data_IF_986432767183
#
_entry.id   IF_986432767183
#
_cell.length_a   1.000
_cell.length_b   1.000
_cell.length_c   1.000
_cell.angle_alpha   90.00
_cell.angle_beta   90.00
_cell.angle_gamma   90.00
#
_symmetry.space_group_name_H-M   'P 1'
#
loop_
_entity.id
_entity.type
_entity.pdbx_description
1 polymer ?
#
# COMPACT_ATOMS: atom_id res chain seq x y z
N UNK A 1 -3.38 -2.40 -22.14
CA UNK A 1 -2.98 -2.23 -23.53
C UNK A 1 -3.72 -2.80 -24.23
N UNK A 2 -4.91 -2.06 -24.73
CA UNK A 2 -5.93 -3.05 -25.65
C UNK A 2 -6.66 -1.12 -26.47
N UNK A 3 -5.75 -1.27 -27.91
CA UNK A 3 -6.53 -0.23 -29.00
C UNK A 3 -7.16 -0.57 -30.05
N UNK A 4 -8.73 -0.54 -29.94
CA UNK A 4 -9.74 0.03 -30.82
C UNK A 4 -9.77 -1.79 -31.47
N UNK A 5 -9.77 -3.03 -30.42
CA UNK A 5 -10.14 -4.67 -30.50
C UNK A 5 -8.97 -4.92 -31.09
N UNK A 6 -7.73 -4.04 -31.29
CA UNK A 6 -6.51 -5.07 -31.45
C UNK A 6 -5.94 -6.10 -30.18
N UNK A 7 -5.87 -7.18 -30.76
CA UNK A 7 -5.25 -7.60 -28.85
C UNK A 7 -3.70 -7.32 -29.26
N UNK A 8 -3.32 -6.95 -28.08
CA UNK A 8 -2.10 -7.33 -28.18
C UNK A 8 -0.84 -8.63 -28.31
N UNK A 9 -0.08 -8.59 -29.03
CA UNK A 9 0.93 -9.52 -28.96
C UNK A 9 1.61 -10.54 -27.48
N UNK A 10 1.51 -11.68 -27.43
CA UNK A 10 2.01 -11.87 -26.33
C UNK A 10 3.58 -11.31 -26.23
N UNK A 11 4.40 -11.06 -26.63
CA UNK A 11 5.55 -10.13 -26.82
C UNK A 11 5.25 -8.54 -26.04
N UNK A 12 4.26 -8.06 -26.82
CA UNK A 12 4.14 -6.49 -26.28
C UNK A 12 3.58 -6.47 -24.65
N UNK A 13 2.58 -7.59 -24.22
CA UNK A 13 2.37 -7.61 -22.91
C UNK A 13 3.17 -8.32 -21.93
N UNK A 14 4.40 -9.27 -22.59
CA UNK A 14 5.31 -9.75 -21.58
C UNK A 14 6.30 -8.21 -21.42
N UNK A 15 6.36 -7.21 -22.37
CA UNK A 15 7.57 -6.58 -22.67
C UNK A 15 6.46 -5.40 -21.25
N UNK A 16 5.32 -5.40 -21.67
CA UNK A 16 4.13 -4.31 -20.38
C UNK A 16 4.58 -5.08 -18.80
N UNK A 17 4.21 -6.15 -18.73
CA UNK A 17 4.34 -6.73 -17.55
C UNK A 17 5.83 -7.06 -16.81
N UNK A 18 6.62 -7.14 -17.89
CA UNK A 18 7.81 -7.56 -16.99
C UNK A 18 9.04 -6.53 -17.55
N UNK A 19 8.95 -5.01 -18.03
CA UNK A 19 10.13 -4.59 -18.71
C UNK A 19 10.53 -3.82 -17.23
N UNK A 20 10.12 -3.75 -16.29
CA UNK A 20 11.21 -3.50 -14.81
C UNK A 20 11.36 -4.44 -13.88
N UNK A 21 11.07 -5.79 -14.23
CA UNK A 21 11.92 -7.13 -13.81
C UNK A 21 12.88 -7.77 -14.29
N UNK A 22 13.69 -7.70 -13.14
CA UNK A 22 15.37 -8.15 -13.18
C UNK A 22 15.69 -9.41 -13.99
N UNK A 23 15.02 -10.42 -12.90
CA UNK A 23 15.71 -11.91 -12.47
C UNK A 23 14.50 -13.25 -12.95
N UNK A 24 13.42 -12.51 -13.30
CA UNK A 24 12.37 -12.93 -14.29
C UNK A 24 13.28 -13.88 -15.43
N UNK A 25 13.19 -14.97 -15.50
CA UNK A 25 13.67 -15.53 -17.17
C UNK A 25 12.96 -15.39 -18.10
N UNK A 26 12.94 -14.99 -19.20
CA UNK A 26 12.50 -14.88 -20.19
C UNK A 26 11.56 -15.42 -20.91
N UNK A 27 11.82 -16.89 -21.04
CA UNK A 27 10.55 -18.22 -21.04
C UNK A 27 9.68 -17.99 -20.50
N UNK A 28 10.06 -18.15 -18.77
CA UNK A 28 8.86 -17.76 -18.00
C UNK A 28 8.15 -16.54 -18.50
N UNK A 29 8.70 -15.41 -18.15
CA UNK A 29 7.52 -14.22 -19.02
C UNK A 29 6.68 -14.01 -20.17
N UNK A 30 7.22 -14.66 -21.32
CA UNK A 30 6.54 -15.11 -22.37
C UNK A 30 5.48 -16.49 -21.76
N UNK A 31 5.74 -17.31 -21.25
CA UNK A 31 4.52 -17.88 -20.74
C UNK A 31 3.61 -17.77 -19.82
N UNK A 32 3.83 -16.71 -18.99
CA UNK A 32 2.64 -16.15 -18.01
C UNK A 32 1.84 -14.67 -18.93
N UNK A 33 2.87 -13.91 -19.93
CA UNK A 33 2.07 -13.15 -20.70
C UNK A 33 1.15 -13.67 -21.62
N UNK A 34 1.25 -14.87 -22.05
CA UNK A 34 -0.06 -15.83 -22.93
C UNK A 34 -0.65 -16.44 -22.04
N UNK A 35 -0.80 -16.27 -21.06
CA UNK A 35 -1.63 -16.79 -19.84
C UNK A 35 -2.56 -15.68 -19.54
N UNK A 36 -2.08 -14.34 -18.95
CA UNK A 36 -2.66 -13.10 -18.43
C UNK A 36 -3.08 -12.10 -19.96
N UNK A 37 -3.04 -12.23 -21.43
CA UNK A 37 -3.67 -12.51 -22.68
C UNK A 37 -5.14 -12.94 -22.48
N UNK A 38 -4.96 -14.25 -22.42
CA UNK A 38 -6.28 -14.84 -22.34
C UNK A 38 -7.23 -14.62 -20.82
N UNK A 39 -6.68 -14.07 -19.97
CA UNK A 39 -7.51 -13.80 -18.85
C UNK A 39 -8.02 -12.48 -18.92
N UNK A 40 -7.07 -11.60 -19.11
CA UNK A 40 -7.51 -10.27 -19.42
C UNK A 40 -8.67 -9.75 -20.69
N UNK A 41 -8.41 -10.39 -21.64
CA UNK A 41 -9.37 -10.81 -22.39
C UNK A 41 -10.58 -11.29 -22.27
N UNK A 42 -10.79 -11.84 -21.50
CA UNK A 42 -12.20 -12.35 -20.18
C UNK A 42 -12.66 -11.29 -19.37
N UNK A 43 -11.52 -10.80 -18.77
CA UNK A 43 -11.99 -9.48 -17.70
C UNK A 43 -12.98 -8.48 -18.75
N UNK A 44 -11.83 -7.91 -19.66
CA UNK A 44 -12.89 -6.99 -20.51
C UNK A 44 -13.85 -7.73 -21.37
N UNK A 45 -13.86 -8.85 -21.80
CA UNK A 45 -15.61 -9.50 -22.04
C UNK A 45 -16.80 -9.07 -21.40
N UNK A 46 -16.11 -9.79 -19.87
CA UNK A 46 -16.70 -9.85 -18.53
C UNK A 46 -17.43 -8.34 -18.82
N UNK A 47 -16.43 -7.41 -18.24
CA UNK A 47 -16.80 -5.92 -18.48
C UNK A 47 -17.84 -5.26 -19.25
N UNK A 48 -17.36 -5.46 -20.26
CA UNK A 48 -18.36 -5.17 -22.06
C UNK A 48 -19.68 -5.92 -21.57
N UNK A 49 -19.65 -7.11 -21.25
CA UNK A 49 -21.33 -7.20 -21.39
C UNK A 49 -22.22 -7.68 -20.25
N UNK A 50 -21.82 -7.36 -18.73
CA UNK A 50 -22.55 -6.81 -17.91
C UNK A 50 -22.33 -5.53 -17.31
N UNK A 51 -21.60 -5.03 -17.92
CA UNK A 51 -21.44 -2.80 -17.46
C UNK A 51 -21.68 -2.24 -18.24
N UNK A 52 -21.38 -2.42 -20.17
CA UNK A 52 -21.82 -1.71 -20.96
C UNK A 52 -20.80 -0.82 -21.46
N UNK A 53 -20.65 0.43 -21.67
CA UNK A 53 -20.18 1.68 -22.29
C UNK A 53 -20.22 2.11 -20.91
N UNK A 54 -20.65 2.61 -19.85
CA UNK A 54 -21.21 3.22 -18.76
C UNK A 54 -19.90 2.88 -17.68
N UNK A 55 -19.15 2.08 -17.79
CA UNK A 55 -18.19 1.27 -17.05
C UNK A 55 -16.90 1.57 -18.42
N UNK A 56 -15.83 2.15 -17.45
CA UNK A 56 -13.94 1.57 -18.05
C UNK A 56 -13.11 0.57 -17.04
N UNK A 57 -12.73 -0.52 -17.53
CA UNK A 57 -11.86 -1.15 -16.67
C UNK A 57 -10.38 -1.24 -17.12
N UNK A 58 -9.75 -0.88 -16.12
CA UNK A 58 -8.52 -0.32 -16.05
C UNK A 58 -7.46 -1.40 -15.17
N UNK A 59 -5.95 -2.01 -15.81
CA UNK A 59 -5.15 -2.83 -14.94
C UNK A 59 -4.14 -1.62 -13.94
N UNK A 60 -4.06 -1.86 -12.66
CA UNK A 60 -3.12 -1.39 -11.93
C UNK A 60 -2.17 -2.28 -11.40
N UNK A 61 -1.70 -1.72 -9.71
CA UNK A 61 -0.78 -2.38 -9.33
C UNK A 61 0.53 -2.87 -9.91
N UNK A 62 1.18 -3.86 -9.44
CA UNK A 62 2.17 -4.01 -9.92
C UNK A 62 2.52 -4.57 -11.30
N UNK A 63 1.26 -4.84 -12.20
CA UNK A 63 1.44 -5.19 -13.53
C UNK A 63 1.40 -3.59 -14.35
N UNK A 64 0.68 -3.22 -14.00
CA UNK A 64 1.21 -1.52 -14.69
C UNK A 64 2.35 -0.88 -14.31
N UNK A 65 3.13 -1.36 -13.19
CA UNK A 65 4.84 -1.12 -13.04
C UNK A 65 5.56 -1.76 -13.92
N UNK A 66 4.76 -2.43 -14.70
CA UNK A 66 5.75 -3.78 -15.63
C UNK A 66 6.56 -4.33 -14.14
N UNK A 67 6.13 -4.93 -13.05
CA UNK A 67 7.23 -5.18 -11.89
C UNK A 67 5.93 -6.84 -12.05
N UNK A 68 5.86 -7.81 -12.72
CA UNK A 68 5.41 -8.60 -12.69
C UNK A 68 6.06 -10.07 -11.57
N UNK A 69 5.81 -10.64 -10.65
CA UNK A 69 6.83 -11.63 -10.07
C UNK A 69 5.78 -13.34 -10.08
N UNK A 70 6.47 -14.11 -10.65
CA UNK A 70 6.28 -15.36 -10.31
C UNK A 70 6.70 -16.42 -9.27
N UNK A 71 6.31 -17.24 -9.38
CA UNK A 71 6.31 -18.49 -8.53
C UNK A 71 6.64 -20.12 -9.10
N UNK A 72 7.87 -20.32 -8.97
CA UNK A 72 7.84 -22.02 -9.18
C UNK A 72 6.82 -22.50 -8.54
N UNK A 73 6.21 -23.44 -9.54
CA UNK A 73 5.19 -24.85 -9.37
C UNK A 73 6.05 -26.51 -9.40
N UNK A 74 7.13 -26.28 -8.82
CA UNK A 74 7.94 -27.58 -9.61
C UNK A 74 8.01 -27.67 -10.96
N UNK A 75 6.92 -28.26 -11.84
CA UNK A 75 7.53 -28.38 -13.15
C UNK A 75 6.95 -26.98 -14.13
N UNK A 76 6.22 -26.16 -13.24
CA UNK A 76 6.01 -25.02 -13.95
C UNK A 76 6.09 -23.86 -13.16
N UNK A 77 5.76 -22.48 -13.84
CA UNK A 77 5.81 -20.98 -13.59
C UNK A 77 3.99 -20.58 -13.11
N UNK A 78 3.85 -20.13 -12.38
CA UNK A 78 2.83 -19.08 -11.80
C UNK A 78 2.78 -17.69 -11.99
N UNK A 79 2.20 -17.05 -12.35
CA UNK A 79 2.06 -15.60 -11.56
C UNK A 79 1.78 -15.21 -10.09
N UNK A 80 2.45 -14.64 -9.72
CA UNK A 80 3.09 -14.47 -8.49
C UNK A 80 2.43 -13.28 -7.74
N UNK A 81 2.21 -12.34 -8.57
CA UNK A 81 1.67 -11.07 -8.61
C UNK A 81 0.11 -11.11 -8.49
N UNK A 82 -0.59 -10.40 -7.66
CA UNK A 82 -1.95 -9.91 -7.35
C UNK A 82 -2.40 -8.82 -9.05
N UNK A 83 -4.10 -9.14 -9.62
CA UNK A 83 -4.33 -8.48 -10.43
C UNK A 83 -5.04 -7.76 -10.22
N UNK A 84 -4.34 -6.54 -10.13
CA UNK A 84 -5.37 -5.14 -9.44
C UNK A 84 -6.18 -4.91 -10.47
N UNK A 85 -7.47 -4.71 -10.41
CA UNK A 85 -8.06 -4.17 -11.92
C UNK A 85 -8.83 -2.65 -10.80
N UNK A 86 -9.19 -1.47 -11.74
CA UNK A 86 -10.23 -0.45 -11.52
C UNK A 86 -11.14 -0.54 -12.17
N UNK A 87 -12.11 0.00 -11.73
CA UNK A 87 -13.20 0.16 -12.49
C UNK A 87 -13.91 1.36 -12.52
N UNK A 88 -13.77 1.90 -13.93
CA UNK A 88 -14.25 3.60 -13.54
C UNK A 88 -15.50 3.71 -14.23
N UNK A 89 -16.87 4.14 -13.39
CA UNK A 89 -17.87 4.01 -13.50
C UNK A 89 -18.33 5.57 -13.67
N UNK A 90 -19.66 5.81 -14.73
CA UNK A 90 -20.28 6.69 -14.19
C UNK A 90 -21.12 6.84 -13.02
N UNK A 91 -21.46 8.20 -12.99
CA UNK A 91 -22.41 7.95 -11.27
C UNK A 91 -23.46 7.69 -11.71
N UNK A 92 -24.76 6.58 -11.54
CA UNK A 92 -25.52 6.33 -11.91
C UNK A 92 -26.89 7.54 -11.63
N UNK A 93 -26.41 8.23 -10.88
CA UNK A 93 -27.31 9.56 -10.20
C UNK A 93 -26.55 10.69 -10.57
N UNK A 94 -27.71 11.88 -11.39
CA UNK A 94 -27.22 12.74 -12.28
C UNK A 94 -27.21 13.94 -11.42
N UNK A 95 -26.86 15.43 -12.11
CA UNK A 95 -26.11 15.97 -10.76
C UNK A 95 -27.04 16.86 -9.56
N UNK A 96 -28.02 16.12 -9.10
CA UNK A 96 -29.18 16.59 -8.32
C UNK A 96 -29.06 16.01 -7.09
N UNK A 97 -28.08 14.38 -6.69
CA UNK A 97 -28.06 13.39 -5.36
C UNK A 97 -27.15 14.43 -4.17
N UNK A 98 -26.24 15.19 -4.29
CA UNK A 98 -25.31 15.86 -3.42
C UNK A 98 -26.45 16.41 -2.41
N UNK A 99 -27.52 15.96 -1.85
CA UNK A 99 -28.45 17.19 -0.76
C UNK A 99 -28.76 16.14 0.04
N UNK A 100 -28.45 15.22 0.37
CA UNK A 100 -28.63 14.28 1.78
C UNK A 100 -27.40 13.37 1.77
N UNK A 101 -26.15 13.82 2.32
CA UNK A 101 -25.08 13.17 2.55
C UNK A 101 -25.47 12.75 4.29
N UNK A 102 -26.44 12.12 4.73
CA UNK A 102 -26.88 12.06 6.03
C UNK A 102 -26.21 10.89 6.57
N UNK A 103 -25.36 11.03 8.00
CA UNK A 103 -24.06 10.62 8.39
C UNK A 103 -24.85 9.06 8.97
N UNK A 104 -24.64 8.05 8.21
CA UNK A 104 -24.66 6.83 8.41
C UNK A 104 -23.23 5.75 8.52
N UNK A 105 -22.93 5.65 9.74
CA UNK A 105 -21.48 5.45 9.94
C UNK A 105 -21.49 3.86 10.33
N UNK A 106 -22.46 2.88 9.63
CA UNK A 106 -22.16 1.61 10.03
C UNK A 106 -22.17 1.08 8.74
N UNK A 107 -20.40 0.88 7.93
CA UNK A 107 -20.52 -0.70 6.86
C UNK A 107 -18.89 -0.48 6.56
N UNK A 108 -18.04 -0.89 7.23
CA UNK A 108 -16.59 -1.08 7.09
C UNK A 108 -16.45 -2.11 6.52
N UNK A 109 -16.08 -2.47 5.23
CA UNK A 109 -15.07 -3.25 4.22
C UNK A 109 -14.92 -3.45 2.83
N UNK A 110 -13.80 -2.01 2.79
CA UNK A 110 -13.12 -1.58 1.83
C UNK A 110 -13.67 -1.88 0.37
N UNK A 111 -14.73 -1.52 -0.21
CA UNK A 111 -15.14 -0.80 -1.48
C UNK A 111 -15.95 -0.05 -1.75
N UNK A 112 -15.45 1.49 -1.66
CA UNK A 112 -15.78 2.54 -1.85
C UNK A 112 -16.79 3.71 -2.40
N UNK A 113 -17.73 3.07 -2.78
CA UNK A 113 -18.86 3.89 -3.68
C UNK A 113 -20.01 3.88 -3.62
N UNK A 114 -21.01 4.36 -4.53
CA UNK A 114 -22.29 4.07 -4.30
C UNK A 114 -22.89 2.70 -4.22
N UNK A 115 -23.93 2.06 -3.64
CA UNK A 115 -23.53 0.60 -3.42
C UNK A 115 -23.42 -0.45 -5.13
N UNK A 116 -24.16 0.38 -6.15
CA UNK A 116 -24.04 -0.13 -7.30
C UNK A 116 -22.69 -0.13 -7.76
N UNK A 117 -21.46 0.94 -7.53
CA UNK A 117 -20.34 0.43 -7.81
C UNK A 117 -19.42 -0.44 -7.14
N UNK A 118 -19.77 -0.23 -6.01
CA UNK A 118 -19.20 -1.22 -5.43
C UNK A 118 -19.80 -2.52 -5.04
N UNK A 119 -20.78 -2.79 -5.46
CA UNK A 119 -20.76 -3.93 -5.34
C UNK A 119 -20.75 -4.72 -7.28
N UNK A 120 -20.69 -3.83 -8.23
CA UNK A 120 -20.02 -4.38 -9.27
C UNK A 120 -18.90 -5.05 -8.74
N UNK A 121 -17.67 -3.85 -8.94
CA UNK A 121 -16.29 -4.49 -8.49
C UNK A 121 -16.52 -5.71 -7.90
N UNK A 122 -17.21 -6.01 -6.67
CA UNK A 122 -16.93 -7.24 -5.79
C UNK A 122 -17.49 -8.20 -6.56
N UNK A 123 -18.40 -8.00 -7.46
CA UNK A 123 -19.21 -9.21 -8.94
C UNK A 123 -18.05 -9.68 -9.44
N UNK A 124 -17.85 -8.39 -10.33
CA UNK A 124 -16.56 -8.67 -10.96
C UNK A 124 -15.14 -9.57 -10.46
N UNK A 125 -14.75 -8.86 -9.46
CA UNK A 125 -13.77 -9.58 -9.18
C UNK A 125 -13.77 -11.34 -8.08
N UNK A 126 -15.25 -11.37 -7.86
CA UNK A 126 -15.55 -13.04 -7.29
C UNK A 126 -16.31 -13.54 -8.72
N UNK A 127 -16.17 -13.26 -9.83
CA UNK A 127 -16.09 -13.90 -11.24
C UNK A 127 -14.91 -14.35 -11.99
N UNK A 128 -14.06 -13.42 -11.98
CA UNK A 128 -12.80 -13.26 -12.22
C UNK A 128 -11.49 -14.97 -11.43
N UNK A 129 -11.90 -14.36 -10.02
CA UNK A 129 -11.17 -15.47 -8.99
C UNK A 129 -11.91 -16.83 -9.02
N UNK A 130 -13.18 -17.05 -9.73
CA UNK A 130 -14.12 -18.07 -10.18
C UNK A 130 -13.46 -18.91 -11.56
N UNK A 131 -13.17 -18.27 -12.18
CA UNK A 131 -12.70 -18.49 -13.90
C UNK A 131 -11.09 -18.85 -13.63
N UNK A 132 -10.45 -17.90 -13.17
CA UNK A 132 -8.95 -18.44 -12.66
C UNK A 132 -8.44 -18.57 -10.88
N UNK A 133 -8.67 -19.61 -10.19
CA UNK A 133 -8.38 -19.68 -8.80
C UNK A 133 -7.06 -19.34 -9.06
N UNK A 134 -6.18 -19.76 -9.72
CA UNK A 134 -4.98 -19.53 -9.18
C UNK A 134 -4.43 -18.24 -10.00
N UNK A 135 -5.11 -17.34 -10.06
CA UNK A 135 -4.85 -15.54 -10.23
C UNK A 135 -5.75 -14.51 -9.31
N UNK A 136 -4.77 -14.53 -8.50
CA UNK A 136 -5.99 -13.55 -6.87
C UNK A 136 -6.12 -12.34 -7.87
N UNK A 137 -7.34 -12.17 -8.15
CA UNK A 137 -7.54 -10.63 -8.64
C UNK A 137 -8.65 -10.04 -7.31
N UNK A 138 -8.20 -8.59 -7.55
CA UNK A 138 -9.16 -7.60 -6.52
C UNK A 138 -9.37 -6.92 -7.67
N UNK A 139 -10.57 -5.80 -7.61
CA UNK A 139 -11.36 -4.80 -8.21
C UNK A 139 -11.64 -3.65 -7.37
N UNK A 140 -11.10 -2.42 -7.39
CA UNK A 140 -11.50 -1.53 -7.01
C UNK A 140 -12.81 -0.67 -7.76
N UNK A 141 -13.22 0.45 -7.35
CA UNK A 141 -13.62 1.45 -8.25
C UNK A 141 -13.59 2.81 -7.90
N UNK A 142 -13.68 3.84 -8.89
CA UNK A 142 -13.53 4.81 -8.72
C UNK A 142 -14.77 5.57 -9.61
N UNK A 143 -15.04 6.50 -9.27
CA UNK A 143 -16.30 7.19 -9.97
C UNK A 143 -15.73 8.31 -10.94
N UNK A 144 -16.22 8.18 -11.86
CA UNK A 144 -15.65 8.85 -13.55
C UNK A 144 -15.53 10.75 -13.03
N UNK A 145 -15.96 10.87 -12.37
CA UNK A 145 -15.97 12.40 -11.91
C UNK A 145 -14.47 12.32 -10.59
N UNK A 146 -14.49 11.43 -9.87
CA UNK A 146 -13.44 11.52 -8.58
C UNK A 146 -11.91 11.17 -9.22
N UNK A 147 -11.75 10.83 -10.43
CA UNK A 147 -10.69 10.36 -11.14
C UNK A 147 -9.74 11.33 -11.09
N UNK A 148 -9.85 12.72 -11.73
CA UNK A 148 -8.71 13.46 -11.27
C UNK A 148 -8.37 13.82 -10.18
N UNK A 149 -8.84 13.61 -8.56
CA UNK A 149 -8.81 13.57 -7.68
C UNK A 149 -8.21 12.42 -7.16
N UNK A 150 -7.83 11.14 -7.37
CA UNK A 150 -7.08 10.51 -6.88
C UNK A 150 -5.95 10.58 -6.51
N UNK A 151 -5.49 10.21 -5.83
CA UNK A 151 -3.89 10.14 -5.45
C UNK A 151 -3.32 8.58 -4.88
N UNK A 152 -2.21 8.79 -3.98
CA UNK A 152 -0.97 7.96 -3.54
C UNK A 152 -0.70 6.47 -5.03
N UNK A 153 0.01 6.31 -4.62
CA UNK A 153 0.54 4.52 -5.05
C UNK A 153 0.05 4.07 -5.98
N UNK A 154 -1.65 3.54 -5.37
CA UNK A 154 -2.46 3.27 -5.96
C UNK A 154 -3.22 4.12 -7.48
N UNK A 155 -3.60 5.77 -7.14
CA UNK A 155 -3.54 6.90 -8.39
C UNK A 155 -2.47 6.30 -9.32
N UNK A 156 -1.11 6.52 -8.88
CA UNK A 156 0.25 6.37 -10.02
C UNK A 156 -0.35 5.00 -10.74
N UNK A 157 -0.26 4.26 -9.96
CA UNK A 157 -0.69 2.78 -11.03
C UNK A 157 -2.34 3.05 -11.73
N UNK A 158 -3.07 3.39 -11.35
CA UNK A 158 -3.93 4.19 -12.23
C UNK A 158 -4.06 4.56 -13.31
N UNK A 159 -2.90 5.45 -12.88
CA UNK A 159 -2.38 6.79 -13.62
C UNK A 159 -1.85 5.32 -15.11
N UNK A 160 -1.17 4.98 -14.75
CA UNK A 160 -0.38 4.52 -15.90
C UNK A 160 -0.65 3.23 -16.51
N UNK A 161 -2.26 3.05 -16.03
CA UNK A 161 -3.43 1.65 -16.76
C UNK A 161 -4.18 3.17 -17.63
N UNK A 162 -4.38 4.16 -17.45
CA UNK A 162 -5.25 5.29 -18.04
C UNK A 162 -4.90 5.46 -19.47
N UNK A 163 -4.29 5.04 -19.75
CA UNK A 163 -3.39 5.20 -21.64
C UNK A 163 -3.75 3.81 -22.41
N UNK A 164 -4.46 3.14 -21.83
CA UNK A 164 -4.65 1.72 -21.88
C UNK A 164 -6.04 0.54 -21.81
N UNK A 165 -7.17 1.31 -21.48
CA UNK A 165 -8.11 0.80 -21.11
C UNK A 165 -8.21 -0.90 -21.56
N UNK A 166 -8.81 -1.96 -20.65
CA UNK A 166 -9.14 -3.22 -21.03
C UNK A 166 -10.55 -3.23 -21.68
N UNK A 167 -11.27 -2.24 -21.11
CA UNK A 167 -12.67 -2.09 -21.67
C UNK A 167 -13.50 -0.77 -21.26
N UNK A 168 -14.41 -0.48 -22.17
CA UNK A 168 -15.37 0.99 -21.86
C UNK A 168 -14.49 2.12 -22.82
N UNK A 169 -15.04 2.98 -22.99
CA UNK A 169 -14.62 4.47 -23.42
C UNK A 169 -13.00 4.97 -22.34
N UNK A 170 -12.53 5.35 -23.50
CA UNK A 170 -10.88 6.32 -23.08
C UNK A 170 -11.43 7.00 -21.90
N UNK A 171 -10.15 7.16 -21.20
CA UNK A 171 -10.03 8.01 -20.02
C UNK A 171 -10.48 9.34 -20.18
N UNK A 172 -10.53 10.10 -19.62
CA UNK A 172 -11.19 12.18 -19.75
C UNK A 172 -9.81 12.47 -20.05
N UNK A 173 -9.75 12.94 -21.22
CA UNK A 173 -8.48 13.99 -21.65
C UNK A 173 -8.12 14.54 -19.96
N UNK A 174 -6.68 14.48 -19.71
CA UNK A 174 -5.95 15.56 -19.16
C UNK A 174 -6.12 15.23 -17.77
N UNK A 175 -6.91 13.86 -17.10
CA UNK A 175 -6.37 13.05 -15.83
C UNK A 175 -5.12 13.67 -15.28
N UNK A 176 -4.55 14.48 -14.79
CA UNK A 176 -3.37 14.41 -13.74
C UNK A 176 -2.72 13.69 -13.69
N UNK A 177 -0.96 13.83 -13.44
CA UNK A 177 -0.01 12.11 -13.10
C UNK A 177 -0.42 12.57 -11.48
N UNK A 178 -1.37 11.87 -10.91
CA UNK A 178 -1.06 11.79 -8.90
C UNK A 178 0.14 12.61 -8.48
N UNK A 179 0.11 12.89 -7.53
CA UNK A 179 1.10 13.64 -6.93
C UNK A 179 1.39 12.69 -5.35
N UNK A 180 2.69 12.22 -5.63
CA UNK A 180 3.02 11.09 -4.47
C UNK A 180 4.12 12.32 -3.73
N UNK A 181 3.61 12.32 -2.50
CA UNK A 181 4.45 12.58 -1.56
C UNK A 181 5.32 12.19 -0.34
N UNK A 182 5.71 12.52 0.44
CA UNK A 182 6.63 12.04 1.90
C UNK A 182 5.14 10.78 2.77
N UNK A 183 4.20 11.58 2.80
CA UNK A 183 2.83 10.94 3.53
C UNK A 183 2.21 9.98 2.61
N UNK A 184 2.62 9.69 1.75
CA UNK A 184 1.90 8.72 0.38
C UNK A 184 2.66 7.82 0.30
N UNK A 185 4.18 7.82 0.18
CA UNK A 185 5.04 6.88 0.52
C UNK A 185 5.06 6.18 1.92
N UNK A 186 4.98 7.03 3.06
CA UNK A 186 4.60 6.38 4.49
C UNK A 186 3.10 5.08 4.46
N UNK A 187 2.52 5.74 3.76
CA UNK A 187 1.12 4.56 3.73
C UNK A 187 2.04 3.45 3.48
N UNK A 188 2.07 2.68 1.98
CA UNK A 188 2.62 1.71 1.86
C UNK A 188 3.66 0.93 2.73
N UNK A 189 4.43 2.10 3.61
CA UNK A 189 5.19 1.05 4.55
C UNK A 189 4.38 0.69 5.49
N UNK A 190 3.42 1.92 6.42
CA UNK A 190 2.60 1.58 7.66
C UNK A 190 1.43 0.28 6.62
N UNK A 191 1.07 0.60 5.43
CA UNK A 191 0.31 -1.24 5.37
C UNK A 191 1.45 -2.43 5.80
N UNK A 192 2.23 -2.29 5.32
CA UNK A 192 3.36 -3.35 5.43
C UNK A 192 3.21 -3.86 6.81
N UNK A 193 3.79 -2.55 8.10
CA UNK A 193 3.71 -2.87 9.55
C UNK A 193 2.39 -3.48 10.07
N UNK A 194 1.54 -2.84 9.29
CA UNK A 194 0.05 -3.03 10.09
C UNK A 194 -0.48 -5.20 9.66
N UNK A 195 0.40 -5.24 8.36
CA UNK A 195 -0.12 -6.46 7.94
C UNK A 195 1.03 -7.32 8.68
N UNK A 196 2.45 -7.14 9.54
CA UNK A 196 3.09 -7.70 9.89
C UNK A 196 3.14 -7.62 11.50
N UNK A 197 2.22 -6.74 12.25
CA UNK A 197 2.05 -6.74 13.68
C UNK A 197 0.68 -6.94 14.10
N UNK A 198 -0.41 -6.27 13.23
CA UNK A 198 -1.66 -6.52 13.34
C UNK A 198 -2.84 -8.01 13.03
N UNK A 199 -1.94 -8.20 11.84
CA UNK A 199 -2.97 -9.41 11.04
C UNK A 199 -1.97 -11.00 11.46
N UNK A 200 -3.01 -12.08 12.25
CA UNK A 200 -2.19 -13.36 12.16
C UNK A 200 -1.49 -13.77 11.06
N UNK A 201 -0.39 -14.53 10.58
CA UNK A 201 0.83 -15.49 9.90
C UNK A 201 -0.91 -16.29 9.44
N UNK A 202 -0.63 -16.50 7.83
CA UNK A 202 -1.55 -17.75 7.60
C UNK A 202 -1.04 -18.67 7.33
N UNK A 203 -0.13 -19.84 7.12
CA UNK A 203 0.71 -20.03 6.36
C UNK A 203 -0.29 -20.43 4.78
N UNK A 204 0.68 -20.53 4.10
CA UNK A 204 -0.60 -21.03 2.93
C UNK A 204 -1.31 -19.82 2.12
N UNK A 205 -1.58 -18.94 2.78
CA UNK A 205 -2.38 -17.54 1.95
C UNK A 205 -1.57 -16.41 1.40
N UNK A 206 -2.58 -15.56 1.01
CA UNK A 206 -2.12 -14.47 0.41
C UNK A 206 -1.47 -13.88 1.29
N UNK A 207 -1.69 -13.94 2.83
CA UNK A 207 -0.65 -12.85 3.91
C UNK A 207 0.39 -13.64 4.06
N UNK A 208 0.92 -14.89 3.88
CA UNK A 208 2.15 -15.26 4.12
C UNK A 208 2.73 -15.60 5.01
N UNK A 209 3.72 -16.12 5.41
CA UNK A 209 4.60 -16.08 6.83
C UNK A 209 5.28 -14.36 7.48
N UNK A 210 5.35 -14.03 8.88
CA UNK A 210 5.89 -13.16 8.95
C UNK A 210 7.55 -12.82 8.61
N UNK A 211 8.12 -13.97 7.84
CA UNK A 211 9.59 -13.84 7.27
C UNK A 211 9.17 -13.04 6.07
N UNK A 212 7.79 -13.30 5.23
CA UNK A 212 7.71 -12.71 3.75
C UNK A 212 7.17 -11.60 4.41
N UNK A 213 6.22 -11.20 5.12
CA UNK A 213 6.02 -9.90 5.93
C UNK A 213 6.81 -8.88 6.03
N UNK A 214 7.97 -9.14 6.61
CA UNK A 214 9.48 -8.94 6.69
C UNK A 214 9.81 -8.26 5.64
N UNK A 215 10.25 -9.57 4.67
CA UNK A 215 10.72 -8.79 3.43
C UNK A 215 9.89 -7.41 2.78
N UNK A 216 8.55 -7.82 2.78
CA UNK A 216 7.71 -7.17 1.94
C UNK A 216 8.21 -5.42 2.50
N UNK A 217 7.64 -4.94 4.00
CA UNK A 217 8.35 -4.42 4.51
C UNK A 217 9.41 -3.65 4.25
N UNK A 218 10.96 -4.45 4.14
CA UNK A 218 12.40 -4.02 3.77
C UNK A 218 12.30 -3.68 2.61
N UNK A 219 11.66 -4.13 1.19
CA UNK A 219 11.51 -3.81 0.15
C UNK A 219 10.41 -2.27 -0.10
N UNK A 220 9.47 -2.06 0.65
CA UNK A 220 8.72 -1.01 0.42
C UNK A 220 9.73 0.13 1.42
N UNK A 221 9.92 -0.80 3.01
CA UNK A 221 11.19 1.00 3.27
C UNK A 221 12.21 1.34 2.29
N UNK A 222 12.48 0.42 1.41
CA UNK A 222 13.89 0.94 0.36
C UNK A 222 13.65 1.37 -0.29
N UNK A 223 12.16 1.37 -1.35
CA UNK A 223 11.82 2.12 -2.01
C UNK A 223 11.12 3.51 -1.43
N UNK A 224 10.68 3.41 -0.44
CA UNK A 224 10.13 4.90 0.07
C UNK A 224 12.17 5.43 0.21
N UNK A 225 12.76 5.51 0.43
CA UNK A 225 14.15 5.80 1.11
C UNK A 225 14.20 6.57 -0.37
N UNK A 226 14.21 6.20 -1.69
CA UNK A 226 14.61 6.26 -3.00
C UNK A 226 13.96 7.30 -3.65
N UNK A 227 14.50 8.31 -4.43
CA UNK A 227 14.33 9.42 -4.27
C UNK A 227 13.18 8.95 -5.86
N UNK A 228 12.04 9.62 -5.84
CA UNK A 228 10.84 9.33 -6.83
C UNK A 228 11.55 9.83 -8.26
N UNK A 229 11.92 8.97 -9.45
CA UNK A 229 12.17 9.21 -10.75
C UNK A 229 11.56 9.95 -11.50
N UNK A 230 12.04 11.16 -12.27
CA UNK A 230 11.84 11.89 -13.46
C UNK A 230 9.97 11.36 -13.63
N UNK A 231 9.65 10.49 -13.80
CA UNK A 231 8.86 9.71 -14.55
C UNK A 231 7.19 9.70 -13.18
N UNK A 232 7.64 9.95 -12.49
CA UNK A 232 6.72 10.08 -10.84
C UNK A 232 6.29 8.35 -10.58
N UNK A 233 7.06 7.27 -10.96
CA UNK A 233 6.87 5.94 -10.74
C UNK A 233 8.07 5.16 -9.75
N UNK A 234 8.39 4.74 -8.36
CA UNK A 234 8.89 4.18 -8.07
C UNK A 234 8.67 2.41 -7.56
N UNK A 235 9.48 2.40 -8.22
CA UNK A 235 10.13 0.19 -8.69
C UNK A 235 11.26 0.13 -7.96
N UNK A 236 10.93 -1.18 -7.31
CA UNK A 236 11.87 -2.08 -7.02
C UNK A 236 13.16 -2.25 -7.81
N UNK A 237 13.06 -2.15 -9.04
CA UNK A 237 14.41 -1.95 -9.97
C UNK A 237 15.32 -1.06 -9.28
N UNK A 238 14.36 0.33 -9.21
CA UNK A 238 15.18 1.35 -8.87
C UNK A 238 16.03 1.15 -7.05
N UNK A 239 15.48 0.20 -6.72
CA UNK A 239 16.46 -0.26 -5.53
C UNK A 239 18.07 -0.56 -5.97
N UNK A 240 18.30 -0.84 -7.19
CA UNK A 240 19.61 -1.67 -7.42
C UNK A 240 20.16 -0.81 -8.53
N UNK A 241 19.51 0.21 -8.15
CA UNK A 241 20.53 1.81 -9.00
C UNK A 241 21.10 2.38 -7.69
N UNK A 242 21.96 3.29 -8.06
CA UNK A 242 22.52 4.13 -7.34
C UNK A 242 22.14 4.59 -5.89
N UNK A 243 20.64 5.36 -6.54
CA UNK A 243 19.86 5.64 -5.07
C UNK A 243 19.70 4.82 -4.51
N UNK A 244 19.24 3.83 -4.90
CA UNK A 244 19.17 2.56 -4.20
C UNK A 244 19.69 1.98 -2.94
N UNK A 245 21.13 1.85 -3.45
CA UNK A 245 22.33 1.88 -2.76
C UNK A 245 22.66 3.02 -1.25
N UNK A 246 22.27 4.35 -1.75
CA UNK A 246 22.08 5.23 -1.06
C UNK A 246 21.53 5.12 0.22
N UNK A 247 20.34 4.27 -0.28
CA UNK A 247 18.96 4.19 0.43
C UNK A 247 19.18 3.19 1.45
N UNK A 248 20.32 2.00 1.18
CA UNK A 248 20.89 0.70 1.86
C UNK A 248 22.15 1.27 2.52
N UNK A 249 22.68 2.37 2.56
CA UNK A 249 23.84 2.09 3.24
C UNK A 249 23.43 2.20 4.29
N UNK A 250 24.90 1.56 5.42
CA UNK A 250 25.02 0.76 6.02
C UNK A 250 23.91 0.22 6.93
N UNK A 251 22.71 -0.11 6.16
CA UNK A 251 21.90 -0.76 6.81
C UNK A 251 21.96 -2.66 6.07
N UNK A 252 22.32 -2.63 4.70
CA UNK A 252 22.44 -3.87 3.85
C UNK A 252 23.14 -3.66 2.71
N UNK A 253 24.20 -4.82 2.87
CA UNK A 253 25.52 -4.87 1.70
C UNK A 253 24.32 -4.60 0.37
N UNK A 254 25.06 -4.52 -0.69
CA UNK A 254 24.33 -4.22 -2.16
C UNK A 254 24.06 -5.88 -2.77
N UNK A 255 24.82 -6.63 -2.07
CA UNK A 255 24.52 -8.22 -2.79
C UNK A 255 22.99 -8.78 -1.80
N UNK A 256 22.73 -8.41 -0.30
CA UNK A 256 21.48 -8.94 -0.27
C UNK A 256 20.25 -7.58 -0.19
N UNK A 257 20.34 -6.95 -0.95
CA UNK A 257 19.86 -5.51 -1.85
C UNK A 257 19.14 -6.83 -3.28
N UNK A 258 19.86 -6.79 -3.76
CA UNK A 258 19.81 -7.47 -5.00
C UNK A 258 18.89 -8.40 -4.55
N UNK A 259 19.55 -9.41 -3.67
CA UNK A 259 18.70 -10.76 -3.19
C UNK A 259 17.36 -10.89 -2.72
N UNK A 260 17.40 -9.31 -1.80
CA UNK A 260 15.75 -9.10 -1.64
C UNK A 260 15.04 -9.18 -2.41
N UNK A 261 15.26 -8.06 -3.92
CA UNK A 261 14.89 -8.16 -4.92
C UNK A 261 14.44 -9.33 -6.27
N UNK A 262 15.33 -10.22 -6.10
CA UNK A 262 15.56 -11.54 -6.65
C UNK A 262 14.32 -12.46 -5.66
N UNK A 263 14.15 -12.44 -4.58
CA UNK A 263 13.67 -12.94 -4.19
C UNK A 263 11.77 -12.30 -3.81
N UNK A 264 11.75 -11.41 -4.13
CA UNK A 264 10.27 -10.71 -4.68
C UNK A 264 9.72 -11.25 -5.54
N UNK A 265 10.97 -11.13 -7.08
CA UNK A 265 10.70 -10.91 -8.64
C UNK A 265 9.71 -13.00 -8.81
N UNK A 266 10.91 -13.65 -7.88
CA UNK A 266 10.68 -15.35 -8.17
C UNK A 266 10.21 -15.55 -6.89
N UNK A 267 9.62 -14.94 -5.98
CA UNK A 267 8.90 -15.64 -5.02
C UNK A 267 9.59 -16.23 -3.79
N UNK A 268 11.04 -16.39 -3.88
CA UNK A 268 11.93 -16.98 -3.10
C UNK A 268 11.71 -16.34 -1.93
N UNK A 269 11.94 -17.33 -0.83
CA UNK A 269 12.32 -17.34 1.07
C UNK A 269 13.25 -15.92 0.59
N UNK A 270 12.95 -15.34 2.14
CA UNK A 270 13.98 -14.11 2.93
C UNK A 270 14.64 -14.57 2.77
N UNK A 271 16.00 -13.52 2.00
CA UNK A 271 17.68 -14.11 1.89
C UNK A 271 17.89 -13.56 3.04
N UNK A 272 17.37 -13.07 4.16
CA UNK A 272 17.78 -12.31 5.24
C UNK A 272 17.68 -13.35 6.28
N UNK A 273 18.42 -13.18 7.09
CA UNK A 273 18.03 -13.23 8.78
C UNK A 273 16.91 -12.10 9.25
N UNK A 274 15.82 -13.09 10.27
CA UNK A 274 14.83 -11.90 10.84
C UNK A 274 15.52 -10.87 11.43
N UNK A 275 16.55 -11.62 12.39
CA UNK A 275 17.32 -10.26 13.75
C UNK A 275 17.74 -8.93 12.37
N UNK A 276 18.95 -9.75 11.70
CA UNK A 276 19.35 -8.58 10.32
C UNK A 276 18.18 -7.45 9.51
N UNK A 277 17.33 -8.24 9.27
CA UNK A 277 15.73 -7.95 8.96
C UNK A 277 14.92 -7.00 9.70
N UNK A 278 15.24 -7.12 11.26
CA UNK A 278 14.30 -6.03 11.59
C UNK A 278 15.00 -5.12 12.18
N UNK A 279 16.40 -4.94 11.92
CA UNK A 279 17.50 -3.83 12.19
C UNK A 279 16.95 -3.03 10.89
N UNK A 280 17.14 -3.63 9.90
CA UNK A 280 17.62 -3.18 8.41
C UNK A 280 16.20 -2.45 8.38
N UNK A 281 14.62 -2.86 8.97
CA UNK A 281 13.57 -1.96 9.02
C UNK A 281 13.64 -1.37 9.87
N UNK A 282 14.05 -1.19 11.51
CA UNK A 282 14.19 -0.04 11.70
C UNK A 282 14.55 0.99 11.57
N UNK A 283 16.29 1.26 10.71
CA UNK A 283 16.94 1.95 10.28
C UNK A 283 16.05 2.81 9.04
N UNK A 284 15.72 1.90 8.11
CA UNK A 284 15.00 2.62 7.07
C UNK A 284 13.55 3.22 7.56
N UNK A 285 12.99 3.16 8.42
CA UNK A 285 12.14 3.62 9.23
C UNK A 285 12.72 4.80 9.85
N UNK A 286 13.71 5.12 10.53
CA UNK A 286 14.42 6.28 11.11
C UNK A 286 15.01 7.00 9.81
N UNK A 287 15.50 6.41 8.66
CA UNK A 287 15.58 7.08 7.57
C UNK A 287 14.16 8.16 6.92
N UNK A 288 13.28 7.74 7.00
CA UNK A 288 11.86 8.21 6.38
C UNK A 288 11.88 9.52 7.38
N UNK A 289 11.84 9.84 8.03
CA UNK A 289 11.55 10.76 9.46
C UNK A 289 12.78 11.62 9.73
N UNK A 290 14.26 10.93 9.66
CA UNK A 290 15.20 11.63 9.79
C UNK A 290 16.10 11.40 8.35
N UNK A 291 16.33 11.78 7.56
CA UNK A 291 17.01 11.67 6.38
C UNK A 291 18.64 11.65 6.45
N UNK A 292 18.97 12.45 7.42
CA UNK A 292 20.16 12.26 7.61
C UNK A 292 20.63 11.23 8.71
N UNK A 293 20.10 10.62 9.06
CA UNK A 293 20.05 9.62 10.09
C UNK A 293 20.98 8.40 10.03
N UNK A 294 22.03 8.41 10.36
CA UNK A 294 22.75 7.01 10.67
C UNK A 294 21.84 6.49 11.24
N UNK A 295 22.67 5.06 11.72
CA UNK A 295 21.77 3.31 12.34
C UNK A 295 21.42 4.13 13.77
N UNK A 296 21.31 4.87 14.43
CA UNK A 296 21.16 5.45 15.72
C UNK A 296 20.52 6.66 16.39
N UNK A 297 19.42 6.71 15.72
CA UNK A 297 19.16 8.00 15.94
C UNK A 297 17.32 7.96 16.22
N UNK A 298 16.89 6.58 17.34
CA UNK A 298 15.17 6.98 17.84
C UNK A 298 15.12 7.52 17.77
N UNK A 299 15.56 7.98 19.32
CA UNK A 299 15.12 9.16 19.86
C UNK A 299 14.83 10.59 19.05
N UNK A 300 15.32 10.82 18.06
CA UNK A 300 15.20 11.99 17.34
C UNK A 300 13.86 11.81 16.03
N UNK A 301 13.26 10.37 16.04
CA UNK A 301 12.43 9.61 15.09
C UNK A 301 11.56 9.66 16.12
N UNK A 302 11.44 9.21 16.98
CA UNK A 302 10.37 9.73 18.19
C UNK A 302 9.69 10.94 18.22
N UNK A 303 10.94 11.88 18.37
CA UNK A 303 10.69 12.89 18.75
C UNK A 303 9.59 14.10 17.52
N UNK A 304 10.31 13.39 15.97
CA UNK A 304 10.05 13.74 14.53
C UNK A 304 8.50 13.20 14.85
N UNK A 305 8.05 11.94 15.10
CA UNK A 305 6.69 11.20 15.11
C UNK A 305 5.68 11.61 16.17
N UNK A 306 6.11 12.42 17.39
CA UNK A 306 5.42 13.37 18.44
C UNK A 306 5.00 14.70 18.08
N UNK A 307 5.80 15.29 17.12
CA UNK A 307 5.47 16.77 16.93
C UNK A 307 4.65 16.85 14.99
N UNK A 308 4.51 14.96 14.44
CA UNK A 308 3.43 14.77 13.44
C UNK A 308 1.78 15.12 14.19
N UNK A 309 1.97 14.59 15.27
CA UNK A 309 1.18 14.37 15.89
C UNK A 309 -0.12 15.68 16.39
N UNK A 310 0.88 16.60 16.38
CA UNK A 310 0.50 18.09 16.97
C UNK A 310 -0.83 18.17 18.46
N UNK A 311 -1.57 19.10 18.53
CA UNK A 311 -2.26 18.65 19.65
C UNK A 311 -3.16 17.79 19.55
N UNK A 312 -3.94 17.77 18.49
CA UNK A 312 -5.12 16.74 17.68
C UNK A 312 -4.51 16.58 16.69
N UNK A 313 -4.76 14.54 16.59
CA UNK A 313 -4.43 14.17 15.43
C UNK A 313 -5.52 13.51 14.88
N UNK A 314 -5.51 13.70 13.30
CA UNK A 314 -6.51 12.65 12.32
C UNK A 314 -6.48 11.56 12.53
N UNK A 315 -7.49 10.25 12.15
CA UNK A 315 -6.98 9.26 12.42
C UNK A 315 -6.00 8.45 12.06
N UNK A 316 -5.76 9.20 10.39
CA UNK A 316 -4.57 8.74 9.50
C UNK A 316 -3.26 8.93 9.89
N UNK A 317 -3.12 10.28 10.69
CA UNK A 317 -1.71 10.81 11.23
C UNK A 317 -1.70 9.55 12.26
N UNK A 318 -2.79 9.33 13.23
CA UNK A 318 -2.67 8.99 14.90
C UNK A 318 -2.20 7.65 14.28
N UNK A 319 -2.94 6.63 13.63
CA UNK A 319 -2.73 5.19 12.94
C UNK A 319 -1.15 5.32 12.59
N UNK A 320 -0.54 5.94 11.84
CA UNK A 320 0.82 5.69 11.19
C UNK A 320 1.31 6.02 11.99
N UNK A 321 1.08 7.17 13.11
CA UNK A 321 2.57 7.29 14.05
C UNK A 321 2.20 6.29 14.94
N UNK A 322 1.31 5.53 15.49
CA UNK A 322 0.96 4.91 16.90
C UNK A 322 1.16 3.75 16.46
N UNK A 323 0.89 2.78 15.06
CA UNK A 323 1.74 1.57 14.59
C UNK A 323 3.08 1.53 13.95
N UNK A 324 4.01 2.79 13.92
CA UNK A 324 5.30 2.99 13.54
C UNK A 324 5.90 2.99 14.68
N UNK A 325 5.25 3.69 15.84
CA UNK A 325 5.99 3.67 17.37
C UNK A 325 5.74 2.07 18.03
N UNK A 326 4.84 1.62 17.99
CA UNK A 326 4.26 0.52 18.21
C UNK A 326 5.43 -0.68 17.39
N UNK A 327 5.99 -0.42 16.07
CA UNK A 327 6.85 -1.40 15.48
C UNK A 327 8.21 -1.13 16.35
N UNK A 328 8.74 0.17 17.13
CA UNK A 328 9.99 0.54 17.61
C UNK A 328 9.87 -0.34 18.90
N UNK A 329 8.19 -0.04 19.49
CA UNK A 329 8.64 -0.55 21.03
C UNK A 329 8.86 -2.14 20.80
N UNK A 330 8.19 -2.53 19.98
CA UNK A 330 8.62 -4.34 19.88
C UNK A 330 9.66 -4.77 19.87
N UNK A 331 10.62 -4.13 18.81
CA UNK A 331 11.74 -4.59 18.17
C UNK A 331 12.72 -3.44 18.62
N UNK A 332 12.59 -2.41 19.66
CA UNK A 332 13.76 -2.38 19.63
C UNK A 332 14.26 -2.95 21.41
N UNK A 333 15.73 -3.07 21.64
CA UNK A 333 16.36 -3.69 22.61
C UNK A 333 16.73 -2.74 23.58
N UNK A 334 17.04 -1.62 23.42
CA UNK A 334 17.28 0.08 24.46
C UNK A 334 16.02 0.00 25.39
N UNK A 335 15.70 -0.32 26.60
CA UNK A 335 15.02 0.15 27.58
C UNK A 335 14.65 1.44 27.52
N UNK A 336 15.11 2.74 27.33
CA UNK A 336 14.39 3.95 27.20
C UNK A 336 13.94 4.06 26.21
N UNK A 337 14.64 3.19 24.81
CA UNK A 337 13.96 3.71 23.72
C UNK A 337 12.24 2.68 23.44
N UNK A 338 12.20 1.94 24.35
CA UNK A 338 10.77 1.23 24.45
C UNK A 338 9.80 2.11 25.35
N UNK A 339 10.67 2.43 26.54
CA UNK A 339 9.52 3.44 27.11
C UNK A 339 8.89 4.85 26.36
N UNK A 340 9.94 5.48 25.41
CA UNK A 340 9.43 6.26 24.86
C UNK A 340 8.92 6.02 23.60
N UNK A 341 8.88 5.05 23.09
CA UNK A 341 7.89 4.63 21.44
C UNK A 341 6.57 4.07 22.75
N UNK A 342 6.38 3.57 23.59
CA UNK A 342 5.27 3.24 24.52
C UNK A 342 5.02 4.87 24.92
N UNK A 343 5.28 5.82 24.86
CA UNK A 343 5.10 7.38 25.27
C UNK A 343 4.69 8.34 23.99
N UNK A 344 5.39 7.94 22.47
CA UNK A 344 4.70 7.98 21.53
C UNK A 344 3.51 7.51 21.41
N UNK A 345 3.14 6.44 21.07
CA UNK A 345 2.05 5.30 21.22
C UNK A 345 1.03 5.92 22.24
N UNK A 346 1.14 6.01 23.11
CA UNK A 346 -0.03 6.53 24.37
C UNK A 346 -0.41 8.00 23.71
N UNK A 347 0.55 8.75 23.60
CA UNK A 347 0.23 10.03 23.19
C UNK A 347 -0.57 10.34 22.04
N UNK A 348 -0.44 9.19 21.01
CA UNK A 348 -1.28 9.51 19.70
C UNK A 348 -2.75 8.64 19.80
N UNK A 349 -3.15 8.37 20.94
CA UNK A 349 -3.93 7.71 21.16
C UNK A 349 -4.87 8.90 22.05
N UNK A 350 -3.90 9.36 23.03
CA UNK A 350 -4.65 10.53 23.55
C UNK A 350 -5.02 11.92 22.91
N UNK A 351 -4.40 12.10 21.83
CA UNK A 351 -3.93 13.13 20.54
C UNK A 351 -5.10 12.67 19.82
N UNK A 352 -5.65 11.49 19.17
CA UNK A 352 -7.10 11.40 18.12
C UNK A 352 -8.32 11.97 18.86
N UNK A 353 -8.82 12.32 17.99
CA UNK A 353 -10.01 13.17 17.59
C UNK A 353 -11.26 12.31 17.34
N UNK A 354 -11.84 12.25 18.73
CA UNK A 354 -12.95 11.09 19.12
C UNK A 354 -14.31 10.89 17.75
N UNK A 355 -14.47 11.88 17.43
CA UNK A 355 -15.06 12.23 15.94
C UNK A 355 -14.61 11.50 14.62
N UNK A 356 -13.85 10.54 14.62
CA UNK A 356 -13.01 9.94 13.90
C UNK A 356 -12.93 8.31 14.30
N UNK A 357 -13.33 8.26 15.21
CA UNK A 357 -12.91 6.67 15.86
C UNK A 357 -14.14 6.15 15.80
N UNK A 358 -14.64 5.35 15.40
CA UNK A 358 -16.06 4.60 15.02
C UNK A 358 -15.72 3.22 15.73
N UNK A 359 -14.76 2.28 15.38
CA UNK A 359 -14.45 0.97 15.79
C UNK A 359 -13.47 1.07 16.69
N UNK A 360 -12.46 2.19 16.91
CA UNK A 360 -11.86 2.37 17.84
C UNK A 360 -11.77 2.96 19.34
N UNK A 361 -13.19 3.49 19.24
CA UNK A 361 -14.06 4.55 20.33
C UNK A 361 -13.85 3.74 21.29
N UNK A 362 -14.18 2.41 21.35
CA UNK A 362 -14.57 1.45 22.92
C UNK A 362 -12.86 1.63 23.66
N UNK A 363 -12.10 1.06 22.72
CA UNK A 363 -10.47 1.33 23.36
C UNK A 363 -9.85 2.71 23.81
N UNK A 364 -10.34 3.63 23.60
CA UNK A 364 -9.38 4.60 23.29
C UNK A 364 -9.41 5.38 25.13
N UNK A 365 -10.54 4.96 26.23
CA UNK A 365 -10.57 5.00 27.36
C UNK A 365 -9.50 4.16 28.07
N UNK A 366 -9.43 2.84 27.73
CA UNK A 366 -8.31 1.97 28.24
C UNK A 366 -7.01 2.46 27.82
N UNK A 367 -6.57 2.75 26.66
CA UNK A 367 -5.48 3.18 25.77
C UNK A 367 -4.64 4.60 26.47
N UNK A 368 -5.75 5.47 27.00
CA UNK A 368 -5.31 6.49 27.72
C UNK A 368 -4.84 6.64 29.09
N UNK A 369 -5.36 5.83 29.48
CA UNK A 369 -5.23 5.73 31.68
C UNK A 369 -3.93 4.95 31.43
N UNK A 370 -2.90 4.78 30.51
CA UNK A 370 -1.62 3.67 31.22
C UNK A 370 -0.50 4.65 31.34
N UNK A 371 0.77 4.25 31.60
CA UNK A 371 1.88 5.21 31.89
C UNK A 371 2.74 4.74 30.88
N UNK A 372 3.72 5.26 29.82
CA UNK A 372 4.82 4.21 29.20
C UNK A 372 5.65 3.59 30.03
N UNK A 373 5.87 4.22 31.28
CA UNK A 373 6.72 2.95 32.51
C UNK A 373 5.45 1.53 32.80
N UNK A 374 4.45 1.84 32.83
CA UNK A 374 3.33 0.88 33.34
C UNK A 374 3.31 -0.11 32.33
N UNK A 375 3.31 0.68 31.17
CA UNK A 375 3.08 -0.48 29.70
C UNK A 375 3.98 -1.30 29.45
N UNK A 376 5.33 -0.96 29.60
CA UNK A 376 6.28 -1.48 29.03
C UNK A 376 6.77 -2.81 30.30
N UNK A 377 6.65 -2.33 31.47
CA UNK A 377 6.88 -3.20 32.78
C UNK A 377 5.67 -4.46 32.75
N UNK A 378 4.36 -3.95 32.51
CA UNK A 378 3.36 -5.31 32.81
C UNK A 378 2.91 -5.65 30.49
N UNK A 379 3.59 -5.40 29.97
CA UNK A 379 3.23 -5.56 28.32
C UNK A 379 2.84 -6.71 28.00
N UNK A 380 3.08 -8.16 28.47
CA UNK A 380 2.26 -9.11 28.51
C UNK A 380 1.06 -9.02 29.08
N UNK A 381 0.52 -8.14 29.86
CA UNK A 381 -1.14 -7.57 30.11
C UNK A 381 -1.57 -6.67 29.17
N UNK A 382 -0.90 -5.90 28.98
CA UNK A 382 -1.87 -4.98 27.81
C UNK A 382 -1.26 -5.03 26.18
N UNK A 383 -0.59 -6.17 26.10
CA UNK A 383 -0.24 -6.51 24.26
C UNK A 383 -1.64 -7.12 24.00
N UNK A 384 -2.27 -7.66 24.34
CA UNK A 384 -3.89 -8.30 24.04
C UNK A 384 -4.74 -7.03 23.68
N UNK A 385 -5.10 -5.98 24.90
CA UNK A 385 -6.46 -4.91 24.59
C UNK A 385 -5.44 -3.76 23.73
N UNK A 386 -4.05 -3.38 23.56
CA UNK A 386 -3.33 -2.82 22.52
C UNK A 386 -3.25 -3.49 20.82
N UNK A 387 -3.24 -4.77 20.84
CA UNK A 387 -3.74 -5.39 19.51
C UNK A 387 -5.08 -5.33 19.26
N UNK A 388 -5.83 -5.27 20.40
CA UNK A 388 -7.77 -5.10 19.65
C UNK A 388 -7.88 -3.76 19.28
N UNK A 389 -7.24 -2.37 20.19
CA UNK A 389 -7.61 -1.01 20.04
C UNK A 389 -7.01 -0.97 18.35
N UNK A 390 -5.18 -1.37 18.53
CA UNK A 390 -5.05 -1.19 16.66
C UNK A 390 -5.57 -1.84 16.09
N UNK A 391 -5.97 -3.10 16.17
CA UNK A 391 -7.20 -3.27 15.11
C UNK A 391 -8.30 -2.90 14.58
N UNK A 392 -8.75 -2.05 15.51
CA UNK A 392 -9.83 -1.25 15.18
C UNK A 392 -9.65 0.00 14.92
N UNK A 393 -8.25 0.85 15.57
CA UNK A 393 -7.97 1.61 14.81
C UNK A 393 -7.71 1.70 13.23
N UNK A 394 -7.04 0.31 13.30
CA UNK A 394 -7.01 0.40 11.39
C UNK A 394 -8.41 0.32 10.77
N UNK A 395 -8.92 -0.46 10.90
CA UNK A 395 -11.03 -0.28 10.45
C UNK A 395 -11.03 1.21 10.26
N UNK A 396 -11.07 1.65 11.20
CA UNK A 396 -10.86 3.60 10.92
C UNK A 396 -10.36 4.25 10.51
N UNK A 397 -8.71 3.78 10.15
CA UNK A 397 -7.81 4.38 9.77
C UNK A 397 -7.88 3.73 7.97
N UNK A 398 -8.53 2.83 7.48
CA UNK A 398 -8.76 2.52 5.48
C UNK A 398 -10.35 3.20 5.62
N UNK A 399 -11.20 3.01 6.68
CA UNK A 399 -12.45 3.89 6.60
C UNK A 399 -12.17 5.26 5.84
N UNK A 400 -11.37 6.13 6.01
CA UNK A 400 -10.95 7.34 5.88
C UNK A 400 -9.78 7.35 5.00
N UNK A 401 -8.84 6.69 4.52
CA UNK A 401 -7.86 6.73 3.97
C UNK A 401 -8.89 6.02 2.19
N UNK A 402 -9.54 5.44 2.21
CA UNK A 402 -9.79 4.46 1.20
C UNK A 402 -11.10 6.05 0.50
N UNK A 403 -11.95 6.83 1.05
CA UNK A 403 -12.50 7.94 0.42
C UNK A 403 -11.40 9.05 0.10
N UNK A 404 -10.28 9.16 0.44
CA UNK A 404 -9.32 10.13 0.18
C UNK A 404 -8.51 9.49 -1.08
N UNK A 405 -7.79 8.34 -0.99
CA UNK A 405 -7.29 7.97 -2.13
C UNK A 405 -7.92 7.59 -3.17
N UNK A 406 -9.10 7.20 -3.16
CA UNK A 406 -10.24 7.44 -4.85
C UNK A 406 -10.64 8.73 -4.75
N UNK A 407 -10.43 9.78 -4.14
CA UNK A 407 -10.87 10.82 -4.79
C UNK A 407 -12.02 11.69 -4.40
N UNK A 408 -12.60 11.09 -3.51
CA UNK A 408 -14.04 11.18 -3.30
C UNK A 408 -14.23 11.69 -2.50
N UNK A 409 -13.41 12.47 -1.27
CA UNK A 409 -13.38 12.99 0.13
C UNK A 409 -11.74 13.07 0.18
N UNK A 410 -10.95 14.17 -0.55
CA UNK A 410 -9.71 14.48 -0.59
C UNK A 410 -9.23 15.22 0.87
N UNK A 411 -8.75 14.91 1.46
CA UNK A 411 -8.26 16.12 2.54
C UNK A 411 -6.99 16.82 2.38
N UNK A 412 -7.24 17.89 1.85
CA UNK A 412 -6.04 18.98 2.01
C UNK A 412 -5.17 19.39 3.17
N UNK A 413 -5.48 18.61 4.38
CA UNK A 413 -4.62 18.71 5.35
C UNK A 413 -3.85 17.59 5.11
N UNK A 414 -4.04 16.95 4.27
CA UNK A 414 -3.39 15.15 4.22
C UNK A 414 -1.89 15.64 3.16
N UNK A 415 -1.26 16.14 3.78
CA UNK A 415 0.67 17.12 3.64
C UNK A 415 1.55 16.35 4.70
N UNK A 416 2.93 16.11 3.99
CA UNK A 416 3.66 16.57 4.92
C UNK A 416 5.08 16.48 4.43
N UNK A 417 5.05 17.85 4.97
CA UNK A 417 6.49 19.01 4.41
C UNK A 417 7.49 17.82 4.53
N UNK A 418 8.66 17.43 4.45
CA UNK A 418 9.46 16.39 4.61
C UNK A 418 10.44 17.58 4.26
N UNK A 419 11.77 17.77 5.37
CA UNK A 419 12.68 18.39 5.71
C UNK A 419 13.19 18.62 4.30
N UNK A 420 13.78 17.89 3.72
CA UNK A 420 14.43 18.00 2.41
C UNK A 420 14.18 18.74 0.98
N UNK A 421 12.50 18.99 0.93
CA UNK A 421 11.97 19.99 0.24
C UNK A 421 12.32 21.59 0.55
N UNK A 422 12.69 21.73 1.33
CA UNK A 422 13.75 23.04 1.31
C UNK A 422 15.07 23.14 0.99
N UNK A 423 15.94 21.91 0.36
CA UNK A 423 17.24 21.78 0.21
C UNK A 423 17.41 21.82 -1.01
N UNK A 424 16.39 21.33 -2.19
CA UNK A 424 16.03 20.93 -3.14
C UNK A 424 15.99 22.37 -4.78
N UNK A 425 15.43 23.18 -3.68
CA UNK A 425 14.81 24.56 -4.23
C UNK A 425 15.60 25.81 -4.28
N UNK A 426 17.30 25.83 -4.11
CA UNK A 426 18.31 26.36 -4.06
C UNK A 426 19.32 26.64 -4.80
#
# INVERSE_FOLDING_TARGET
>A
MYVNGIQPSADELTAAFFGHTRFVPAADRLRIGRRLAVHLDRAASWCTAHLGDGAALYLAGSLARSEASVVGTGHDVALASDLDFVLVVDDPDGPGADGKDGDDPAGAGASGGGPAGTAAAEVFARAMNAQAPDLLTTCFHVRRRDLPRVRSFFGVDLWLGLPHPLAGGGTPPGTPAPRVGPRETLEVVVHQLAALLLLPPQPGGVRGSSRQQLRKLLLEGLRANVPVPSDGVLRYADILGPAGAVAADGLLAAAQTEALVRARELSLPNPIGSGQAVEAAVGLLQRLFVPEAGTRVLPETLDVLEERLGGRGDVLSVFQTALTAMFLLVHSDVPAAREAAAGVLLRAWRAADPADLTEAAPHRAAMCTWTPRDFVRDQAVHTDTTLRAMRALRLDYYGRLGPHNFGRRPSDSYTWHHPREGATQR
#
